data_IF_371855600309
#
_entry.id   IF_371855600309
#
_cell.length_a   1.000
_cell.length_b   1.000
_cell.length_c   1.000
_cell.angle_alpha   90.00
_cell.angle_beta   90.00
_cell.angle_gamma   90.00
#
_symmetry.space_group_name_H-M   'P 1'
#
loop_
_entity.id
_entity.type
_entity.pdbx_description
1 polymer ?
#
# COMPACT_ATOMS: atom_id res chain seq x y z
N UNK A 1 -25.01 -20.84 60.13
CA UNK A 1 -25.36 -19.77 59.50
C UNK A 1 -24.44 -18.58 60.11
N UNK A 2 -23.48 -18.11 59.54
CA UNK A 2 -22.64 -16.99 60.15
C UNK A 2 -23.57 -15.69 59.80
N UNK A 3 -23.92 -15.01 61.08
CA UNK A 3 -24.63 -13.64 61.06
C UNK A 3 -23.46 -12.19 60.84
N UNK A 4 -23.16 -12.36 59.70
CA UNK A 4 -21.96 -11.27 59.07
C UNK A 4 -22.43 -10.10 59.67
N UNK A 5 -22.39 -8.99 60.34
CA UNK A 5 -22.66 -7.91 60.80
C UNK A 5 -22.67 -7.01 59.17
N UNK A 6 -24.21 -6.28 59.45
CA UNK A 6 -23.83 -5.16 57.94
C UNK A 6 -22.64 -4.38 57.73
N UNK A 7 -21.62 -3.37 58.82
CA UNK A 7 -20.61 -3.02 58.00
C UNK A 7 -19.55 -4.00 57.99
N UNK A 8 -19.68 -5.10 58.30
CA UNK A 8 -18.33 -6.35 58.00
C UNK A 8 -18.71 -7.01 56.34
N UNK A 9 -20.38 -6.72 55.84
CA UNK A 9 -20.60 -7.40 54.36
C UNK A 9 -20.21 -6.46 53.83
N UNK A 10 -20.47 -5.08 54.14
CA UNK A 10 -19.85 -3.79 52.75
C UNK A 10 -18.51 -4.10 53.26
N UNK A 11 -17.29 -4.48 53.63
CA UNK A 11 -16.15 -4.32 53.61
C UNK A 11 -16.07 -5.30 52.44
N UNK A 12 -16.28 -6.94 52.77
CA UNK A 12 -16.19 -8.13 52.23
C UNK A 12 -16.18 -7.38 50.64
N UNK A 13 -17.07 -6.47 50.29
CA UNK A 13 -17.93 -6.51 49.18
C UNK A 13 -16.81 -5.10 48.34
N UNK A 14 -16.88 -4.40 48.99
CA UNK A 14 -15.86 -3.34 48.41
C UNK A 14 -14.44 -4.05 48.18
N UNK A 15 -13.71 -5.29 49.03
CA UNK A 15 -12.81 -6.04 48.70
C UNK A 15 -12.96 -6.88 47.99
N UNK A 16 -14.00 -7.13 47.28
CA UNK A 16 -14.09 -8.20 46.32
C UNK A 16 -13.64 -7.17 44.82
N UNK A 17 -14.52 -6.61 45.21
CA UNK A 17 -14.56 -5.08 43.94
C UNK A 17 -13.31 -4.25 43.71
N UNK A 18 -12.04 -4.23 44.85
CA UNK A 18 -11.09 -3.89 44.25
C UNK A 18 -10.45 -5.40 44.13
N UNK A 19 -10.57 -6.78 44.22
CA UNK A 19 -9.76 -7.80 43.50
C UNK A 19 -10.39 -7.89 41.92
N UNK A 20 -11.52 -6.95 41.63
CA UNK A 20 -11.81 -7.47 40.08
C UNK A 20 -11.13 -5.99 39.42
N UNK A 21 -10.37 -5.26 40.03
CA UNK A 21 -9.62 -4.40 39.08
C UNK A 21 -9.00 -5.10 37.95
N UNK A 22 -9.79 -4.78 36.81
CA UNK A 22 -9.13 -5.14 35.60
C UNK A 22 -8.01 -4.75 35.03
N UNK A 23 -6.88 -5.58 35.17
CA UNK A 23 -5.49 -5.32 34.33
C UNK A 23 -5.98 -4.75 33.11
N UNK A 24 -6.21 -3.50 33.28
CA UNK A 24 -5.94 -2.41 31.87
C UNK A 24 -4.62 -2.41 31.02
N UNK A 25 -4.41 -3.30 30.38
CA UNK A 25 -3.66 -3.92 29.87
C UNK A 25 -3.81 -2.82 28.67
N UNK A 26 -2.29 -1.70 28.63
CA UNK A 26 -2.21 -0.86 27.34
C UNK A 26 -1.95 -1.14 26.12
N UNK A 27 -1.97 -0.88 24.99
CA UNK A 27 -1.02 -2.15 23.35
C UNK A 27 0.01 -0.93 23.67
N UNK A 28 0.75 -1.84 23.60
CA UNK A 28 2.35 -1.90 23.33
C UNK A 28 2.92 -1.17 21.98
N UNK A 29 3.03 -0.25 22.04
CA UNK A 29 3.78 0.36 20.46
C UNK A 29 5.57 0.13 20.58
N UNK A 30 6.02 -0.39 19.59
CA UNK A 30 7.78 0.11 20.72
C UNK A 30 8.62 -0.43 18.95
N UNK A 31 10.16 -0.50 18.99
CA UNK A 31 11.05 -0.60 18.02
C UNK A 31 11.37 -1.64 18.52
N UNK A 32 12.13 -2.69 17.52
CA UNK A 32 12.66 -3.27 17.01
C UNK A 32 14.04 -2.84 16.59
N UNK A 33 14.96 -3.38 16.81
CA UNK A 33 16.31 -2.65 16.20
C UNK A 33 17.68 -3.13 16.87
N UNK A 34 19.14 -3.27 16.52
CA UNK A 34 19.90 -3.02 17.02
C UNK A 34 20.28 -2.29 18.24
N UNK A 35 20.58 -2.57 19.36
CA UNK A 35 21.47 -1.15 20.48
C UNK A 35 22.44 -0.44 20.16
N UNK A 36 23.26 -0.92 18.96
CA UNK A 36 24.35 -0.29 18.74
C UNK A 36 24.72 -0.55 17.00
N UNK A 37 25.23 0.56 16.24
CA UNK A 37 25.73 0.23 15.07
C UNK A 37 26.95 1.04 14.38
N UNK A 38 27.21 0.95 14.01
CA UNK A 38 28.62 1.63 13.08
C UNK A 38 28.17 2.93 12.11
N UNK A 39 28.67 4.20 12.09
CA UNK A 39 28.53 5.02 10.97
C UNK A 39 28.64 4.44 9.69
N UNK A 40 27.93 4.84 9.10
CA UNK A 40 27.53 4.33 7.74
C UNK A 40 27.31 3.16 7.06
N UNK A 41 26.89 1.99 8.59
CA UNK A 41 26.69 0.71 8.81
C UNK A 41 25.23 1.17 8.62
N UNK A 42 24.52 0.80 7.27
CA UNK A 42 22.78 0.41 7.69
C UNK A 42 22.21 0.23 8.83
N UNK A 43 21.52 -0.06 8.67
CA UNK A 43 20.16 -1.17 9.72
C UNK A 43 18.84 -1.04 9.73
N UNK A 44 18.18 -2.12 9.90
CA UNK A 44 16.98 -2.16 9.90
C UNK A 44 16.06 -1.90 11.26
N UNK A 45 14.84 -0.85 11.70
CA UNK A 45 14.29 -0.72 12.53
C UNK A 45 12.71 -0.77 12.21
N UNK A 46 12.28 -1.94 13.09
CA UNK A 46 10.53 -2.53 12.73
C UNK A 46 9.91 -1.56 13.88
N UNK A 47 8.45 -0.77 13.36
CA UNK A 47 7.44 -0.55 14.41
C UNK A 47 6.57 -1.37 14.43
N UNK A 48 6.38 -1.71 16.35
CA UNK A 48 5.95 -2.99 15.93
C UNK A 48 4.81 -2.88 17.17
N UNK A 49 3.13 -3.20 16.90
CA UNK A 49 2.55 -3.13 17.72
C UNK A 49 2.16 -4.74 18.18
N UNK A 50 1.53 -4.76 19.55
CA UNK A 50 1.58 -5.84 20.65
C UNK A 50 0.44 -5.19 21.36
N UNK A 51 -0.73 -5.79 21.00
CA UNK A 51 -2.30 -5.38 21.18
C UNK A 51 -2.89 -6.32 22.74
N UNK A 52 -2.05 -6.82 23.23
CA UNK A 52 -1.90 -7.64 24.39
C UNK A 52 -3.59 -7.33 25.21
N UNK A 53 -4.15 -8.42 23.94
CA UNK A 53 -5.85 -8.76 24.26
C UNK A 53 -6.92 -7.59 23.41
N UNK A 54 -6.32 -6.20 23.66
CA UNK A 54 -7.37 -5.41 22.64
C UNK A 54 -6.99 -5.97 21.01
N UNK A 55 -8.46 -5.56 20.50
CA UNK A 55 -8.21 -6.00 19.34
C UNK A 55 -8.88 -4.31 18.29
N UNK A 56 -7.35 -4.47 17.87
CA UNK A 56 -7.17 -2.49 17.19
C UNK A 56 -7.80 -2.77 15.50
N UNK A 57 -8.35 -2.02 15.29
CA UNK A 57 -8.99 -1.78 13.87
C UNK A 57 -8.37 -0.43 12.93
N UNK A 58 -7.17 0.65 13.97
CA UNK A 58 -7.00 1.97 13.44
C UNK A 58 -5.89 2.07 13.67
N UNK A 59 -4.88 2.51 13.23
CA UNK A 59 -3.91 3.19 13.65
C UNK A 59 -3.43 4.75 13.20
N UNK A 60 -2.95 5.42 13.84
CA UNK A 60 -2.03 6.91 13.00
C UNK A 60 -0.65 7.41 14.17
N UNK A 61 -0.18 7.79 13.64
CA UNK A 61 1.32 8.41 14.20
C UNK A 61 1.94 9.07 13.80
N UNK A 62 3.12 9.37 14.37
CA UNK A 62 4.56 10.11 13.69
C UNK A 62 5.52 9.84 14.20
N UNK A 63 6.88 8.89 13.29
CA UNK A 63 8.31 9.14 13.50
C UNK A 63 8.81 9.78 13.51
N UNK A 64 9.82 10.48 14.54
CA UNK A 64 10.92 11.33 14.80
C UNK A 64 11.97 10.82 14.22
N UNK A 65 12.50 11.62 13.32
CA UNK A 65 13.93 10.97 12.73
C UNK A 65 14.94 11.78 13.62
N UNK A 66 15.97 11.05 14.03
CA UNK A 66 17.28 11.50 14.96
C UNK A 66 18.49 12.06 13.52
N UNK A 67 19.32 13.85 13.68
CA UNK A 67 19.67 14.06 12.81
C UNK A 67 21.00 12.93 12.05
N UNK A 68 21.20 12.27 12.99
CA UNK A 68 22.25 11.66 12.95
C UNK A 68 22.16 10.05 11.58
N UNK A 69 20.35 10.04 11.53
CA UNK A 69 20.27 8.71 11.14
C UNK A 69 19.57 9.50 9.72
N UNK A 70 19.88 8.76 8.57
CA UNK A 70 19.32 9.15 7.05
C UNK A 70 18.28 7.96 6.83
N UNK A 71 17.11 8.35 6.47
CA UNK A 71 16.25 7.42 6.16
C UNK A 71 16.71 6.79 4.38
N UNK A 72 17.03 5.77 4.29
CA UNK A 72 17.36 4.98 2.69
C UNK A 72 15.75 4.58 2.03
N UNK A 73 15.14 3.68 3.04
CA UNK A 73 13.99 3.42 2.66
C UNK A 73 13.14 2.83 3.49
N UNK A 74 11.51 2.99 3.43
CA UNK A 74 10.51 2.50 4.64
C UNK A 74 9.59 1.76 3.99
N UNK A 75 9.51 0.39 4.30
CA UNK A 75 8.98 -0.87 3.49
C UNK A 75 7.29 -0.97 5.00
N UNK A 76 6.52 -1.19 4.39
CA UNK A 76 5.12 -1.86 4.58
C UNK A 76 4.51 -3.17 4.19
N UNK A 77 5.67 -4.24 3.53
CA UNK A 77 5.36 -4.82 2.80
C UNK A 77 4.65 -6.47 3.89
N UNK A 78 5.23 -6.73 4.38
CA UNK A 78 5.06 -7.10 6.04
C UNK A 78 3.87 -6.38 7.38
N UNK A 79 3.05 -5.69 6.51
CA UNK A 79 2.41 -5.03 7.85
C UNK A 79 1.10 -5.21 7.80
N UNK A 80 1.15 -5.47 9.42
CA UNK A 80 0.08 -5.61 9.83
C UNK A 80 -1.91 -4.71 9.27
N UNK A 81 -1.09 -3.53 8.99
CA UNK A 81 -1.89 -2.47 8.11
C UNK A 81 -2.31 -3.01 6.76
N UNK A 82 -3.87 -3.26 6.52
CA UNK A 82 -3.83 -3.85 5.28
C UNK A 82 -4.61 -2.48 4.34
N UNK A 83 -5.01 -1.42 5.24
CA UNK A 83 -4.92 -0.23 3.82
C UNK A 83 -4.47 0.91 4.44
N UNK A 84 -3.88 1.68 3.76
CA UNK A 84 -3.77 2.72 4.81
C UNK A 84 -3.95 4.07 3.85
N UNK A 85 -4.25 5.14 4.74
CA UNK A 85 -5.44 6.52 4.62
C UNK A 85 -3.86 7.36 4.14
N UNK A 86 -2.65 7.31 4.87
CA UNK A 86 -1.25 7.91 4.67
C UNK A 86 -0.74 6.96 5.00
N UNK A 87 0.30 6.40 3.82
CA UNK A 87 1.45 5.23 4.10
C UNK A 87 3.02 5.77 4.23
N UNK A 88 3.23 5.10 5.27
CA UNK A 88 4.45 5.91 5.98
C UNK A 88 5.46 5.91 4.68
N UNK A 89 5.68 7.01 4.50
CA UNK A 89 6.90 7.29 3.90
C UNK A 89 8.25 8.59 4.43
N UNK A 90 9.17 8.99 3.84
CA UNK A 90 10.05 10.04 4.39
C UNK A 90 9.41 11.33 3.93
N UNK A 91 8.81 11.96 4.69
CA UNK A 91 8.59 13.61 4.51
C UNK A 91 9.98 14.12 4.61
N UNK A 92 10.40 14.89 3.46
CA UNK A 92 11.96 15.57 3.81
C UNK A 92 11.91 16.30 5.00
N UNK A 93 10.91 16.61 5.88
CA UNK A 93 10.30 17.56 6.76
C UNK A 93 11.41 16.50 8.09
N UNK A 94 11.76 15.35 8.13
CA UNK A 94 12.59 14.94 9.45
C UNK A 94 11.77 13.87 9.98
N UNK A 95 10.38 13.56 9.69
CA UNK A 95 9.14 12.78 9.99
C UNK A 95 8.28 12.01 9.08
N UNK A 96 8.29 10.86 10.10
CA UNK A 96 7.33 10.15 8.82
C UNK A 96 6.35 10.24 9.40
N UNK A 97 5.31 10.04 8.21
CA UNK A 97 3.92 10.31 9.50
C UNK A 97 3.06 9.25 8.74
N UNK A 98 2.13 8.64 9.39
CA UNK A 98 1.36 7.43 8.90
C UNK A 98 -0.06 7.45 9.52
N UNK A 99 -1.27 6.65 8.68
CA UNK A 99 -2.16 6.72 9.02
C UNK A 99 -2.95 5.31 8.48
N UNK A 100 -3.67 4.39 9.10
CA UNK A 100 -4.56 2.87 7.95
C UNK A 100 -5.12 2.68 9.36
N UNK A 101 -5.81 1.49 8.85
CA UNK A 101 -6.78 0.80 9.01
C UNK A 101 -6.55 -0.75 8.85
N UNK A 102 -7.41 -1.12 9.78
CA UNK A 102 -6.89 -3.01 9.53
C UNK A 102 -8.81 -3.47 9.63
N UNK A 103 -9.44 -3.52 8.57
CA UNK A 103 -10.59 -3.94 8.42
C UNK A 103 -11.32 -5.83 8.98
N UNK A 104 -11.85 -5.67 10.35
CA UNK A 104 -12.06 -7.10 10.96
C UNK A 104 -11.63 -7.39 12.10
N UNK A 105 -10.44 -5.91 12.37
CA UNK A 105 -9.05 -5.79 13.75
C UNK A 105 -7.99 -6.98 13.81
N UNK A 106 -7.35 -6.03 14.23
CA UNK A 106 -6.88 -7.32 14.58
C UNK A 106 -6.07 -7.57 16.15
N UNK A 107 -6.29 -8.79 16.79
CA UNK A 107 -5.68 -9.35 17.38
C UNK A 107 -4.44 -9.80 18.02
N UNK A 108 -3.14 -10.33 16.83
CA UNK A 108 -2.15 -10.49 17.06
C UNK A 108 -2.23 -11.27 16.13
N UNK A 109 -1.39 -11.89 15.86
CA UNK A 109 -0.44 -12.84 15.00
C UNK A 109 -0.42 -14.37 15.55
N UNK A 110 -1.13 -15.14 15.25
CA UNK A 110 -0.84 -16.59 14.89
C UNK A 110 0.16 -17.19 14.35
N UNK A 111 1.35 -18.27 14.93
CA UNK A 111 1.80 -19.09 14.72
C UNK A 111 2.02 -20.02 14.65
N UNK A 112 2.61 -21.15 14.10
CA UNK A 112 2.84 -22.64 14.18
C UNK A 112 3.60 -23.13 15.41
N UNK A 113 4.15 -21.83 15.74
CA UNK A 113 5.28 -22.07 17.00
C UNK A 113 5.22 -21.73 18.07
N UNK A 114 4.29 -21.46 18.27
CA UNK A 114 3.97 -20.30 19.83
C UNK A 114 2.36 -20.31 20.22
N UNK A 115 2.11 -20.10 21.27
CA UNK A 115 0.89 -20.19 21.98
C UNK A 115 0.25 -18.98 21.94
N UNK A 116 -0.91 -18.59 21.40
CA UNK A 116 -1.58 -17.05 21.87
C UNK A 116 -1.29 -16.10 20.39
N UNK A 117 -1.69 -14.97 20.82
CA UNK A 117 -1.62 -14.20 20.31
C UNK A 117 -0.34 -12.78 20.36
N UNK A 118 0.55 -12.84 19.12
CA UNK A 118 1.75 -11.97 19.45
C UNK A 118 1.71 -10.62 18.74
N UNK A 119 2.69 -9.92 18.64
CA UNK A 119 3.15 -8.62 17.77
C UNK A 119 2.69 -8.94 16.64
N UNK A 120 2.58 -7.87 16.15
CA UNK A 120 2.50 -7.51 14.60
C UNK A 120 3.51 -6.35 13.88
N UNK A 121 4.04 -6.46 12.81
CA UNK A 121 4.78 -5.26 12.16
C UNK A 121 3.85 -4.61 12.22
N UNK A 122 3.81 -3.20 12.11
CA UNK A 122 3.37 -1.56 11.37
C UNK A 122 4.08 -1.58 10.36
N UNK A 123 5.14 -1.03 10.09
CA UNK A 123 6.00 -0.90 8.64
C UNK A 123 7.58 -0.74 9.60
N UNK A 124 9.05 -1.39 8.75
CA UNK A 124 10.08 -1.41 8.47
C UNK A 124 10.79 0.01 8.09
N UNK A 125 11.61 0.54 8.91
CA UNK A 125 12.51 1.66 8.32
C UNK A 125 13.89 0.61 7.87
N UNK A 126 14.74 1.16 7.20
CA UNK A 126 16.55 1.56 6.53
C UNK A 126 16.68 2.82 7.08
N UNK A 127 17.89 2.81 7.76
CA UNK A 127 18.59 3.63 8.51
C UNK A 127 19.80 3.60 8.07
N UNK A 128 20.43 4.97 7.61
CA UNK A 128 21.97 5.05 7.62
C UNK A 128 22.53 5.83 8.96
N UNK A 129 23.07 5.88 9.08
CA UNK A 129 24.12 6.68 10.26
C UNK A 129 25.29 7.52 9.65
N UNK A 130 24.59 8.55 9.98
CA UNK A 130 25.72 9.61 9.26
C UNK A 130 26.73 10.26 9.95
N UNK A 131 26.04 10.06 11.68
CA UNK A 131 27.07 10.77 12.47
C UNK A 131 27.26 9.90 13.90
N UNK A 132 28.45 9.84 14.53
CA UNK A 132 28.52 9.65 16.27
C UNK A 132 27.62 10.34 17.26
N UNK A 133 26.93 8.87 17.89
CA UNK A 133 26.35 9.82 18.78
C UNK A 133 25.25 8.44 19.87
N UNK A 134 24.86 9.53 20.64
CA UNK A 134 23.15 8.50 21.28
C UNK A 134 21.74 9.04 20.70
N UNK A 135 21.51 8.40 19.92
CA UNK A 135 20.14 8.56 19.70
C UNK A 135 18.66 7.76 20.48
N UNK A 136 17.77 8.46 20.09
CA UNK A 136 16.76 7.84 20.10
C UNK A 136 15.53 8.02 19.36
N UNK A 137 14.93 6.80 19.19
CA UNK A 137 13.75 6.84 17.83
C UNK A 137 12.83 6.39 18.73
N UNK A 138 11.83 7.47 18.56
CA UNK A 138 10.40 7.45 19.03
C UNK A 138 9.64 8.00 18.06
N UNK A 139 8.04 7.41 18.87
CA UNK A 139 6.97 7.76 18.29
C UNK A 139 6.05 8.65 18.74
N UNK A 140 5.51 10.12 18.14
CA UNK A 140 4.54 10.63 18.55
C UNK A 140 3.17 10.91 18.04
N UNK A 141 2.44 11.42 18.94
CA UNK A 141 1.27 11.43 18.66
C UNK A 141 0.27 10.37 18.24
N UNK A 142 1.02 8.94 18.48
CA UNK A 142 0.29 7.71 18.26
C UNK A 142 -1.13 7.64 18.77
N UNK A 143 -2.13 7.37 17.87
CA UNK A 143 -3.43 6.94 18.31
C UNK A 143 -3.65 5.71 18.12
N UNK A 144 -4.31 4.31 18.62
CA UNK A 144 -5.38 3.49 18.18
C UNK A 144 -6.92 3.17 18.68
N UNK A 145 -7.08 2.93 17.82
CA UNK A 145 -8.89 2.76 17.76
C UNK A 145 -8.74 1.05 17.94
N UNK A 146 -9.97 0.99 19.05
CA UNK A 146 -10.93 -0.42 19.28
C UNK A 146 -11.52 -0.79 18.12
N UNK A 147 -11.47 -2.20 17.90
CA UNK A 147 -12.80 -2.54 17.06
C UNK A 147 -14.08 -3.18 17.19
N UNK A 148 -14.53 -2.09 18.20
CA UNK A 148 -15.44 -1.35 18.18
C UNK A 148 -16.95 -1.03 17.72
N UNK A 149 -16.58 -0.61 16.91
CA UNK A 149 -17.43 0.00 15.72
C UNK A 149 -17.73 1.61 16.48
N UNK A 150 -17.53 2.08 17.27
CA UNK A 150 -17.73 3.55 17.84
C UNK A 150 -16.21 4.48 17.95
N UNK A 151 -15.54 4.15 17.45
CA UNK A 151 -14.28 4.73 17.25
C UNK A 151 -13.23 4.79 18.70
N UNK A 152 -13.13 3.68 19.75
CA UNK A 152 -12.89 4.01 20.98
C UNK A 152 -11.23 3.80 21.09
N UNK A 153 -10.83 5.05 21.92
CA UNK A 153 -9.46 5.49 21.34
C UNK A 153 -8.86 4.08 22.90
N UNK A 154 -7.83 3.54 22.68
CA UNK A 154 -7.31 2.69 23.49
C UNK A 154 -6.28 3.57 24.20
N UNK A 155 -5.89 2.82 25.17
CA UNK A 155 -4.22 3.41 26.22
C UNK A 155 -3.31 2.76 25.46
N UNK A 156 -2.45 3.19 25.25
CA UNK A 156 -1.10 2.80 24.82
C UNK A 156 0.27 3.25 25.56
N UNK A 157 1.35 2.50 25.22
CA UNK A 157 2.68 2.29 26.01
C UNK A 157 3.16 2.11 24.75
N UNK A 158 4.28 3.50 24.66
CA UNK A 158 4.82 4.27 23.45
C UNK A 158 6.37 3.67 24.14
N UNK A 159 7.07 2.67 23.59
CA UNK A 159 7.97 2.76 24.19
C UNK A 159 9.22 3.21 22.82
N UNK A 160 10.36 4.05 23.28
CA UNK A 160 11.23 4.14 22.43
C UNK A 160 11.96 3.58 22.36
N UNK A 161 12.91 3.69 21.66
CA UNK A 161 14.59 2.83 21.64
C UNK A 161 15.71 3.51 21.37
N UNK A 162 16.60 3.36 21.92
CA UNK A 162 18.13 4.33 22.07
C UNK A 162 18.92 3.29 21.78
N UNK A 163 19.42 3.90 20.78
CA UNK A 163 20.50 3.34 19.87
C UNK A 163 21.94 4.27 20.20
N UNK A 164 23.06 3.43 20.27
CA UNK A 164 24.81 3.86 20.16
C UNK A 164 25.35 3.82 19.07
N UNK A 165 25.45 4.96 18.44
CA UNK A 165 26.29 5.17 17.01
C UNK A 165 27.83 5.48 17.18
N UNK A 166 28.32 3.98 16.84
CA UNK A 166 30.04 3.93 16.86
C UNK A 166 30.74 4.45 16.07
N UNK A 167 32.51 4.85 15.73
CA UNK A 167 32.85 5.42 14.92
C UNK A 167 33.33 3.81 13.82
N UNK A 168 33.45 3.09 14.30
CA UNK A 168 33.64 1.63 14.40
C UNK A 168 32.41 0.38 13.22
N UNK A 169 32.96 -0.11 12.26
CA UNK A 169 32.29 -1.01 11.40
C UNK A 169 32.23 -2.54 12.72
N UNK A 170 31.94 -2.77 13.54
CA UNK A 170 32.63 -3.52 14.43
C UNK A 170 31.11 -4.74 14.20
N UNK A 171 29.90 -4.65 13.37
CA UNK A 171 29.33 -5.31 13.29
C UNK A 171 29.23 -5.80 11.93
N UNK A 172 28.48 -7.29 11.26
CA UNK A 172 28.62 -7.41 9.48
C UNK A 172 27.29 -6.58 9.38
N UNK A 173 27.93 -5.93 8.36
CA UNK A 173 27.20 -5.23 7.35
C UNK A 173 25.63 -6.11 6.95
N UNK A 174 24.56 -5.54 7.58
CA UNK A 174 23.16 -6.25 7.03
C UNK A 174 23.25 -6.20 5.28
N UNK A 175 23.32 -7.80 4.89
CA UNK A 175 23.26 -7.27 3.62
C UNK A 175 21.81 -7.11 3.29
N UNK A 176 21.98 -5.56 2.75
CA UNK A 176 20.57 -5.51 1.64
C UNK A 176 20.35 -6.81 1.11
N UNK A 177 18.92 -7.70 1.70
CA UNK A 177 18.58 -8.54 0.48
C UNK A 177 17.68 -7.79 -0.57
N UNK A 178 18.68 -8.31 -1.74
CA UNK A 178 18.17 -8.10 -3.12
C UNK A 178 17.39 -8.65 -3.07
N UNK A 179 15.38 -8.17 -2.62
CA UNK A 179 14.90 -8.88 -3.48
C UNK A 179 14.54 -9.03 -4.80
N UNK A 180 14.26 -9.98 -5.39
CA UNK A 180 13.99 -10.92 -6.49
C UNK A 180 12.54 -11.21 -6.74
N UNK A 181 12.24 -11.31 -5.83
CA UNK A 181 10.31 -11.86 -5.89
C UNK A 181 9.58 -10.78 -6.33
N UNK A 182 8.60 -10.97 -7.29
CA UNK A 182 7.74 -10.41 -7.86
C UNK A 182 6.58 -10.77 -6.83
N UNK A 183 5.96 -9.08 -6.89
CA UNK A 183 4.19 -9.04 -6.06
C UNK A 183 3.74 -10.39 -5.59
N UNK A 184 2.89 -10.43 -4.80
CA UNK A 184 1.93 -11.72 -4.74
C UNK A 184 0.59 -11.08 -5.65
N UNK A 185 -0.04 -11.91 -5.86
CA UNK A 185 -1.25 -12.49 -6.89
C UNK A 185 -2.17 -11.41 -6.00
N UNK A 186 -2.62 -10.46 -7.00
CA UNK A 186 -3.66 -9.88 -6.67
C UNK A 186 -4.77 -9.49 -7.51
N UNK A 187 -6.11 -9.38 -7.26
CA UNK A 187 -7.18 -8.78 -7.76
C UNK A 187 -7.66 -7.56 -8.05
N UNK A 188 -8.40 -7.23 -9.25
CA UNK A 188 -8.46 -5.90 -9.61
C UNK A 188 -9.97 -6.22 -10.05
N UNK A 189 -10.60 -5.17 -9.50
CA UNK A 189 -11.95 -4.94 -9.59
C UNK A 189 -12.58 -3.60 -10.30
N UNK A 190 -13.61 -3.96 -10.65
CA UNK A 190 -14.07 -2.41 -11.45
C UNK A 190 -16.00 -2.11 -10.72
N UNK A 191 -15.66 -0.95 -9.91
CA UNK A 191 -16.87 -0.44 -9.48
C UNK A 191 -17.50 0.75 -9.70
N UNK A 192 -18.34 1.32 -9.50
CA UNK A 192 -19.20 2.26 -9.57
C UNK A 192 -19.92 2.49 -8.22
N UNK A 193 -19.48 3.68 -7.79
CA UNK A 193 -19.97 4.25 -6.66
C UNK A 193 -20.47 5.62 -6.41
N UNK A 194 -21.79 5.92 -5.64
CA UNK A 194 -21.54 7.39 -5.76
C UNK A 194 -20.60 8.22 -4.79
N UNK A 195 -20.13 7.48 -3.68
CA UNK A 195 -19.25 8.39 -3.24
C UNK A 195 -17.84 8.47 -3.59
N UNK A 196 -17.57 7.76 -4.65
CA UNK A 196 -16.29 7.83 -5.50
C UNK A 196 -15.96 8.28 -6.84
N UNK A 197 -15.20 9.46 -7.72
CA UNK A 197 -15.69 9.94 -8.57
C UNK A 197 -16.51 9.76 -8.80
N UNK A 198 -17.69 10.77 -8.19
CA UNK A 198 -18.96 11.19 -8.87
C UNK A 198 -19.59 10.23 -9.50
N UNK A 199 -20.04 8.70 -8.99
CA UNK A 199 -20.39 7.79 -10.01
C UNK A 199 -19.85 7.08 -11.05
N UNK A 200 -18.66 7.59 -11.60
CA UNK A 200 -17.90 6.88 -12.37
C UNK A 200 -17.33 5.73 -12.17
N UNK A 201 -17.18 5.05 -13.23
CA UNK A 201 -16.34 3.96 -13.34
C UNK A 201 -15.01 3.74 -12.87
N UNK A 202 -14.85 3.08 -11.76
CA UNK A 202 -13.21 2.68 -11.31
C UNK A 202 -12.82 1.79 -11.10
N UNK A 203 -11.29 1.29 -10.87
CA UNK A 203 -11.07 0.28 -10.91
C UNK A 203 -10.35 0.09 -9.07
N UNK A 204 -10.51 -0.64 -8.55
CA UNK A 204 -10.24 -0.76 -7.21
C UNK A 204 -8.96 -2.01 -6.81
N UNK A 205 -8.47 -1.91 -6.36
CA UNK A 205 -7.25 -3.00 -6.36
C UNK A 205 -6.18 -2.51 -5.18
N UNK A 206 -5.52 -3.85 -4.61
CA UNK A 206 -3.97 -3.77 -3.87
C UNK A 206 -3.49 -4.52 -4.04
N UNK A 207 -2.04 -4.66 -3.86
CA UNK A 207 -1.11 -5.49 -3.96
C UNK A 207 -0.49 -5.79 -2.64
N UNK A 208 0.20 -6.59 -2.31
CA UNK A 208 1.35 -7.04 -1.61
C UNK A 208 2.16 -7.72 -1.44
N UNK A 209 3.77 -7.18 -1.41
CA UNK A 209 5.00 -7.83 -1.60
C UNK A 209 5.85 -7.78 -0.36
N UNK A 210 5.87 -8.70 0.57
CA UNK A 210 6.55 -9.14 1.58
C UNK A 210 8.01 -8.97 1.55
N UNK A 211 9.02 -8.62 0.59
CA UNK A 211 10.24 -8.46 0.35
C UNK A 211 10.30 -6.67 0.21
N UNK A 212 10.46 -6.20 -0.59
CA UNK A 212 10.69 -4.97 -0.66
C UNK A 212 9.71 -4.02 -0.30
N UNK A 213 7.96 -5.13 -0.40
CA UNK A 213 7.23 -3.41 -0.20
C UNK A 213 6.69 -3.34 -1.58
N UNK A 214 5.43 -2.46 -2.26
CA UNK A 214 5.07 -1.53 -3.24
C UNK A 214 5.60 -0.44 -2.81
N UNK A 215 5.90 -0.39 -4.06
CA UNK A 215 5.94 1.38 -4.73
C UNK A 215 4.99 1.96 -5.73
N UNK A 216 5.17 1.30 -6.25
CA UNK A 216 3.50 1.57 -7.07
C UNK A 216 2.74 0.97 -8.00
N UNK A 217 1.70 1.19 -8.45
CA UNK A 217 0.89 0.85 -9.77
C UNK A 217 0.96 1.40 -11.05
N UNK A 218 1.02 0.54 -11.63
CA UNK A 218 0.90 1.18 -13.55
C UNK A 218 -0.96 0.69 -14.14
N UNK A 219 -1.28 1.58 -14.85
CA UNK A 219 -2.58 1.12 -15.33
C UNK A 219 -3.01 1.79 -16.76
N UNK A 220 -3.60 0.43 -17.14
CA UNK A 220 -3.65 0.99 -18.71
C UNK A 220 -4.57 0.43 -19.25
N UNK A 221 -5.21 1.15 -20.46
CA UNK A 221 -6.28 0.92 -20.74
C UNK A 221 -6.54 0.86 -22.46
N UNK A 222 -6.37 -0.62 -22.78
CA UNK A 222 -6.17 -0.80 -24.35
C UNK A 222 -7.77 -0.60 -24.98
N UNK A 223 -7.75 0.39 -25.89
CA UNK A 223 -8.83 1.02 -26.28
C UNK A 223 -9.20 -0.44 -27.39
N UNK A 224 -10.19 -0.84 -27.79
CA UNK A 224 -10.28 -1.54 -28.78
C UNK A 224 -10.55 -0.99 -30.49
N UNK A 225 -10.65 0.65 -30.46
CA UNK A 225 -10.75 1.77 -31.60
C UNK A 225 -9.27 1.74 -31.88
N UNK A 226 -9.21 1.31 -33.10
CA UNK A 226 -7.69 1.77 -33.46
C UNK A 226 -7.22 2.92 -33.78
N UNK A 227 -7.83 4.12 -33.89
CA UNK A 227 -7.59 5.14 -33.61
C UNK A 227 -7.02 5.70 -32.18
N UNK A 228 -7.63 5.07 -31.25
CA UNK A 228 -7.50 5.52 -29.63
C UNK A 228 -6.40 4.84 -29.13
N UNK A 229 -5.80 3.48 -30.00
CA UNK A 229 -4.71 2.61 -29.91
C UNK A 229 -3.58 3.63 -29.50
N UNK A 230 -3.44 3.86 -30.58
CA UNK A 230 -2.09 5.35 -31.13
C UNK A 230 -2.32 6.19 -30.24
N UNK A 231 -3.13 6.64 -29.21
CA UNK A 231 -3.18 7.85 -28.42
C UNK A 231 -3.12 7.22 -26.86
N UNK A 232 -3.82 6.24 -26.92
CA UNK A 232 -4.65 5.84 -25.28
C UNK A 232 -3.28 4.78 -24.52
N UNK A 233 -2.36 4.48 -24.98
CA UNK A 233 -1.86 3.39 -25.13
C UNK A 233 -0.50 3.25 -23.95
N UNK A 234 -0.57 4.10 -23.42
CA UNK A 234 0.32 4.69 -22.10
C UNK A 234 0.05 4.21 -20.90
N UNK A 235 1.32 3.58 -20.16
CA UNK A 235 0.51 3.04 -18.86
C UNK A 235 0.84 4.62 -18.24
N UNK A 236 0.10 4.37 -17.11
CA UNK A 236 -0.31 5.83 -16.08
C UNK A 236 0.28 5.11 -14.96
N UNK A 237 0.88 6.18 -14.12
CA UNK A 237 1.17 5.59 -12.73
C UNK A 237 0.49 6.31 -11.81
N UNK A 238 -0.05 5.50 -10.67
CA UNK A 238 -0.84 6.00 -9.67
C UNK A 238 -0.07 5.18 -8.21
N UNK A 239 0.10 5.75 -7.35
CA UNK A 239 0.58 5.54 -6.16
C UNK A 239 -0.15 4.66 -5.35
N UNK A 240 -1.43 4.67 -5.15
CA UNK A 240 -2.75 4.26 -4.41
C UNK A 240 -3.70 3.52 -5.69
N UNK A 241 -4.99 2.49 -4.91
CA UNK A 241 -5.78 2.34 -5.63
C UNK A 241 -6.92 3.21 -5.01
N UNK A 242 -7.78 4.17 -5.45
CA UNK A 242 -8.37 3.52 -6.63
C UNK A 242 -8.71 4.50 -7.97
N UNK A 243 -8.28 4.03 -9.08
CA UNK A 243 -8.00 4.51 -10.30
C UNK A 243 -9.35 4.83 -11.02
N UNK A 244 -9.59 6.07 -11.43
CA UNK A 244 -10.86 6.34 -12.08
C UNK A 244 -10.43 6.10 -13.86
N UNK A 245 -11.46 5.24 -14.22
CA UNK A 245 -11.36 4.90 -15.37
C UNK A 245 -11.70 5.84 -16.83
N UNK A 246 -10.50 5.87 -17.50
CA UNK A 246 -10.83 6.96 -18.76
C UNK A 246 -11.97 6.44 -19.99
N UNK A 247 -11.94 4.96 -20.02
CA UNK A 247 -12.91 4.27 -20.83
C UNK A 247 -14.23 3.97 -20.13
N UNK A 248 -15.04 5.03 -19.63
CA UNK A 248 -16.50 4.82 -19.05
C UNK A 248 -17.64 4.10 -19.83
N UNK A 249 -17.04 3.48 -20.88
CA UNK A 249 -18.24 2.85 -21.73
C UNK A 249 -17.31 0.68 -21.51
N UNK A 250 -16.54 0.92 -20.55
CA UNK A 250 -16.22 -0.38 -20.26
C UNK A 250 -15.65 -1.56 -21.27
N UNK A 251 -15.21 -1.05 -22.49
CA UNK A 251 -15.09 -1.50 -23.93
C UNK A 251 -13.21 -1.76 -23.94
N UNK A 252 -12.52 -1.08 -22.83
CA UNK A 252 -10.89 -1.25 -22.79
C UNK A 252 -10.61 -2.30 -22.45
N UNK A 253 -9.52 -3.16 -23.08
CA UNK A 253 -8.48 -4.50 -22.36
C UNK A 253 -8.01 -3.51 -21.06
N UNK A 254 -7.98 -3.92 -19.82
CA UNK A 254 -7.30 -3.06 -18.34
C UNK A 254 -6.46 -3.70 -18.36
N UNK A 255 -4.68 -3.45 -18.07
CA UNK A 255 -3.68 -4.28 -17.30
C UNK A 255 -3.12 -3.49 -16.15
N UNK A 256 -3.55 -4.02 -15.32
CA UNK A 256 -2.60 -3.37 -13.71
C UNK A 256 -1.43 -3.80 -13.75
N UNK A 257 -0.35 -3.41 -13.46
CA UNK A 257 0.71 -3.46 -12.64
C UNK A 257 1.16 -3.22 -11.42
N UNK A 258 1.64 -4.06 -10.32
CA UNK A 258 2.09 -3.63 -9.20
C UNK A 258 3.48 -3.90 -8.87
N UNK A 259 4.27 -2.50 -9.07
CA UNK A 259 5.93 -2.79 -9.29
C UNK A 259 6.34 -1.84 -7.50
N UNK A 260 7.27 -3.49 -7.15
CA UNK A 260 7.87 -3.22 -5.73
C UNK A 260 8.91 -1.88 -5.39
N UNK A 261 9.73 -2.02 -4.96
CA UNK A 261 10.67 -1.26 -4.23
C UNK A 261 12.08 -0.98 -4.89
N UNK A 262 12.27 -2.36 -5.46
CA UNK A 262 13.03 -2.98 -6.16
C UNK A 262 12.98 -3.63 -8.10
N UNK A 263 11.85 -2.73 -8.21
CA UNK A 263 11.43 -3.16 -9.96
C UNK A 263 10.96 -4.27 -10.43
N UNK A 264 10.52 -5.03 -9.59
CA UNK A 264 9.81 -6.53 -9.73
C UNK A 264 8.33 -5.97 -10.09
N UNK A 265 7.79 -6.83 -10.94
CA UNK A 265 6.67 -6.61 -11.40
C UNK A 265 5.42 -7.69 -11.60
N UNK A 266 4.28 -7.65 -11.07
CA UNK A 266 3.12 -8.50 -10.93
C UNK A 266 1.97 -7.74 -11.78
N UNK A 267 1.47 -8.10 -12.78
CA UNK A 267 0.30 -7.76 -13.81
C UNK A 267 -0.98 -8.23 -14.02
N UNK A 268 -1.50 -8.02 -13.27
CA UNK A 268 -3.69 -8.71 -13.01
C UNK A 268 -4.26 -7.65 -14.28
N UNK A 269 -5.10 -8.77 -15.01
CA UNK A 269 -5.84 -8.45 -16.73
C UNK A 269 -7.36 -8.04 -16.34
N UNK A 270 -8.20 -7.23 -16.42
CA UNK A 270 -9.56 -7.26 -16.75
C UNK A 270 -9.85 -7.49 -18.65
N UNK A 271 -10.93 -8.51 -18.85
CA UNK A 271 -11.07 -8.35 -20.42
C UNK A 271 -12.29 -7.26 -20.32
N UNK A 272 -12.12 -6.68 -21.63
CA UNK A 272 -13.81 -5.27 -21.52
C UNK A 272 -14.76 -6.61 -21.16
N UNK A 273 -15.62 -5.60 -20.50
CA UNK A 273 -16.80 -5.97 -19.91
C UNK A 273 -17.95 -5.94 -21.26
N UNK A 274 -17.79 -5.09 -22.29
CA UNK A 274 -18.50 -4.48 -23.57
C UNK A 274 -17.93 -5.06 -24.52
N UNK A 275 -18.43 -5.14 -25.55
CA UNK A 275 -17.95 -5.81 -26.91
C UNK A 275 -18.71 -4.52 -27.88
N UNK A 276 -17.94 -4.47 -28.88
CA UNK A 276 -17.68 -3.33 -30.09
C UNK A 276 -17.85 -4.31 -31.52
N UNK A 277 -18.70 -3.83 -32.05
CA UNK A 277 -19.06 -4.34 -33.16
C UNK A 277 -18.19 -3.79 -34.50
N UNK A 278 -17.67 -4.13 -35.29
CA UNK A 278 -16.53 -4.35 -36.07
C UNK A 278 -17.09 -2.30 -36.95
N UNK A 279 -18.49 -2.29 -37.18
CA UNK A 279 -18.78 -1.09 -37.89
C UNK A 279 -18.55 0.18 -37.53
N UNK A 280 -18.50 -0.16 -35.85
CA UNK A 280 -18.84 1.43 -34.67
C UNK A 280 -17.63 1.82 -34.86
N UNK A 281 -16.09 1.35 -35.10
CA UNK A 281 -15.19 2.13 -35.02
C UNK A 281 -14.83 2.91 -36.74
N UNK A 282 -15.15 4.28 -36.46
CA UNK A 282 -15.07 5.27 -37.46
C UNK A 282 -13.60 5.60 -38.15
N UNK A 283 -12.35 4.76 -37.86
CA UNK A 283 -11.55 5.15 -38.50
C UNK A 283 -11.30 3.96 -39.60
N UNK A 284 -12.04 2.90 -39.39
CA UNK A 284 -12.05 1.67 -40.47
C UNK A 284 -12.74 2.14 -41.87
N UNK A 285 -14.04 3.04 -41.32
CA UNK A 285 -14.74 4.02 -42.41
C UNK A 285 -13.50 4.74 -43.61
N UNK A 286 -12.84 5.55 -42.39
CA UNK A 286 -12.17 6.45 -42.87
C UNK A 286 -10.86 5.62 -43.34
N UNK A 287 -10.24 4.27 -43.28
CA UNK A 287 -9.44 3.70 -44.21
C UNK A 287 -10.17 2.69 -45.46
N UNK A 288 -11.57 2.26 -45.52
CA UNK A 288 -12.03 1.94 -46.44
C UNK A 288 -12.59 2.70 -47.10
N UNK A 289 -12.84 4.43 -47.52
CA UNK A 289 -13.33 5.13 -48.43
C UNK A 289 -11.79 5.90 -48.70
N UNK A 290 -10.55 6.08 -48.11
CA UNK A 290 -9.55 6.45 -48.69
C UNK A 290 -8.55 5.20 -50.09
N UNK A 291 -8.73 3.83 -49.69
CA UNK A 291 -8.56 2.58 -50.15
C UNK A 291 -9.93 3.17 -51.19
N UNK A 292 -10.93 3.07 -51.35
CA UNK A 292 -11.67 3.26 -52.86
C UNK A 292 -11.10 4.32 -53.57
N UNK A 293 -11.16 6.03 -52.35
CA UNK A 293 -10.64 6.86 -53.28
C UNK A 293 -9.18 6.45 -54.23
N UNK A 294 -8.22 5.95 -53.69
CA UNK A 294 -7.00 5.67 -53.81
C UNK A 294 -6.82 4.82 -54.84
N UNK A 295 -8.10 3.78 -55.24
CA UNK A 295 -8.10 2.82 -56.26
C UNK A 295 -8.95 3.73 -57.64
N UNK A 296 -10.04 4.68 -57.18
CA UNK A 296 -10.75 5.96 -58.19
C UNK A 296 -9.55 6.33 -59.06
N UNK A 297 -8.83 6.95 -58.27
CA UNK A 297 -7.75 7.74 -58.82
C UNK A 297 -6.63 6.74 -59.61
N UNK A 298 -6.53 6.30 -58.63
CA UNK A 298 -5.12 4.98 -59.49
C UNK A 298 -5.78 4.89 -61.37
N UNK A 299 -6.86 4.40 -61.08
CA UNK A 299 -7.55 3.98 -62.39
C UNK A 299 -7.95 5.16 -63.18
N UNK A 300 -8.20 6.33 -62.75
CA UNK A 300 -8.31 8.04 -63.51
C UNK A 300 -7.16 7.91 -64.26
N UNK A 301 -6.07 7.57 -63.28
CA UNK A 301 -4.70 7.90 -64.06
C UNK A 301 -3.76 6.85 -65.24
N UNK A 302 -4.55 5.60 -65.07
CA UNK A 302 -4.07 4.44 -65.96
C UNK A 302 -4.52 4.77 -67.10
N UNK A 303 -6.15 4.90 -67.14
CA UNK A 303 -6.74 5.29 -68.17
C UNK A 303 -6.00 6.36 -69.08
N UNK A 304 -6.38 7.85 -68.53
CA UNK A 304 -5.66 8.63 -68.85
C UNK A 304 -4.21 8.61 -69.80
N UNK A 305 -2.98 7.74 -68.87
CA UNK A 305 -1.75 6.76 -69.58
C UNK A 305 -2.47 6.08 -70.76
N UNK A 306 -3.42 5.02 -70.96
CA UNK A 306 -3.74 4.46 -71.68
C UNK A 306 -4.11 4.97 -72.94
N UNK A 307 -4.83 6.26 -72.72
CA UNK A 307 -5.57 7.19 -73.91
C UNK A 307 -4.39 7.88 -74.55
N UNK A 308 -3.22 8.25 -74.06
CA UNK A 308 -1.66 8.99 -74.08
C UNK A 308 -1.35 8.11 -74.99
N UNK A 309 -0.94 6.74 -74.46
CA UNK A 309 -0.21 5.88 -75.61
C UNK A 309 -0.67 5.29 -76.67
N UNK A 310 -2.60 5.35 -77.02
CA UNK A 310 -3.17 5.37 -77.96
C UNK A 310 -3.18 6.68 -79.28
N UNK A 311 -2.66 7.64 -78.84
CA UNK A 311 -2.39 8.82 -79.92
C UNK A 311 -1.17 9.04 -80.63
N UNK A 312 -0.33 7.82 -80.62
CA UNK A 312 0.79 7.65 -81.58
C UNK A 312 0.41 6.95 -82.39
#
# INVERSE_FOLDING_TARGET
MIKLRKPKILIVIVTCCLLFADSAFAVSIYWQAPSEVGVGQGFSAALLLDPLGKEINAIEGRVVIPRELEVISVNSGNSLVSLWIEKPNPSGSGEIVFSGVMPGGYLGELGPFWEGYHRGEIFKVMFKPVATGQVEILTKDFSALLNDGLGTKTNLNLKSHLLVIKSEIQAPLENISEDREAPEKFSVEIIKNENLFENQWALVFSAQDKGSGINHYEVRETSPYLWQRFFQSRWQVTEDGPYLLKDQNLNSLIKVKAIDNLGNEKESIIQAQNTIFWYQDQSRWVIMISVILSVFFLRKALFGWFLKCNKV
#
